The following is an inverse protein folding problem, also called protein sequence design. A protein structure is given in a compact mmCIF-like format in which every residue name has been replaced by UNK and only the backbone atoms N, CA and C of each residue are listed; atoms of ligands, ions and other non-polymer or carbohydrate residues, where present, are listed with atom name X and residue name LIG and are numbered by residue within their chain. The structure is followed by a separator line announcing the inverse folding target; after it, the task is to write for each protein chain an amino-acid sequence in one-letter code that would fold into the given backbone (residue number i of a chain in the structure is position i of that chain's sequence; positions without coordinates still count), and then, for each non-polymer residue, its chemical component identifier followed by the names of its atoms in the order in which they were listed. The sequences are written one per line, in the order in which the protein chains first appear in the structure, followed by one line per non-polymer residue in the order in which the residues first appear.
data_IF_928046630963
#
_entry.id   IF_928046630963
#
_cell.length_a   1.000
_cell.length_b   1.000
_cell.length_c   1.000
_cell.angle_alpha   90.00
_cell.angle_beta   90.00
_cell.angle_gamma   90.00
#
_symmetry.space_group_name_H-M   'P 1'
#
loop_
_entity.id
_entity.type
_entity.pdbx_description
1 polymer ?
#
# COMPACT_ATOMS: atom_id res chain seq x y z
N UNK A 1 25.17 -0.90 -7.19
CA UNK A 1 24.19 -0.67 -8.15
C UNK A 1 23.36 -1.02 -6.63
N UNK A 2 22.16 0.06 -6.95
CA UNK A 2 20.89 -0.88 -5.24
C UNK A 2 20.85 -2.55 -5.27
N UNK A 3 20.35 -2.53 -4.60
CA UNK A 3 20.22 -4.00 -4.56
C UNK A 3 18.49 -3.96 -4.52
N UNK A 4 17.69 -5.24 -4.30
CA UNK A 4 16.58 -5.26 -4.53
C UNK A 4 15.45 -4.79 -3.73
N UNK A 5 14.43 -4.23 -3.71
CA UNK A 5 13.70 -3.63 -2.81
C UNK A 5 12.82 -4.76 -2.25
N UNK A 6 12.44 -4.68 -1.00
CA UNK A 6 12.09 -5.74 -0.25
C UNK A 6 11.31 -5.87 0.44
N UNK A 7 10.23 -5.46 -0.13
CA UNK A 7 8.80 -5.41 0.34
C UNK A 7 8.44 -3.76 0.38
N UNK A 8 6.66 -4.25 0.53
CA UNK A 8 5.67 -2.64 0.62
C UNK A 8 6.13 -2.51 2.64
N UNK A 9 6.85 -0.92 2.78
CA UNK A 9 6.80 -0.79 3.76
C UNK A 9 6.18 0.66 4.68
N UNK A 10 5.55 1.23 4.10
CA UNK A 10 4.19 1.34 4.56
C UNK A 10 3.26 1.89 2.81
N UNK A 11 2.16 2.70 3.43
CA UNK A 11 0.63 3.13 2.72
C UNK A 11 0.27 3.79 3.68
N UNK A 12 0.71 5.26 2.97
CA UNK A 12 0.09 6.85 3.82
C UNK A 12 -1.17 6.97 2.95
N UNK A 13 -2.49 6.89 3.55
CA UNK A 13 -3.54 7.75 3.02
C UNK A 13 -4.37 9.11 3.81
N UNK A 14 -5.02 9.85 2.83
CA UNK A 14 -5.21 10.93 3.78
C UNK A 14 -7.15 10.60 3.60
N UNK A 15 -7.53 11.24 5.37
CA UNK A 15 -8.98 10.76 5.89
C UNK A 15 -8.84 12.42 6.42
N UNK A 16 -10.22 12.32 6.66
CA UNK A 16 -11.07 13.38 7.01
C UNK A 16 -11.99 13.15 8.02
N UNK A 17 -11.83 11.74 8.43
CA UNK A 17 -12.55 10.97 9.49
C UNK A 17 -12.21 10.29 10.54
N UNK A 18 -11.20 10.29 11.22
CA UNK A 18 -9.97 9.60 12.03
C UNK A 18 -10.53 8.39 12.47
N UNK A 19 -11.95 8.94 13.15
CA UNK A 19 -12.57 7.85 13.88
C UNK A 19 -12.96 6.53 13.48
N UNK A 20 -13.36 7.08 12.05
CA UNK A 20 -14.30 5.61 10.75
C UNK A 20 -12.60 5.42 10.69
N UNK A 21 -11.69 5.40 10.19
CA UNK A 21 -10.19 4.88 10.41
C UNK A 21 -10.19 3.74 11.33
N UNK A 22 -9.98 4.64 12.92
CA UNK A 22 -9.95 3.87 14.00
C UNK A 22 -10.46 2.43 13.93
N UNK A 23 -12.08 2.40 14.10
CA UNK A 23 -12.78 1.46 13.55
C UNK A 23 -12.51 0.87 12.47
N UNK A 24 -12.31 0.67 11.39
CA UNK A 24 -11.62 -0.04 10.50
C UNK A 24 -10.33 -0.48 10.54
N UNK A 25 -9.72 -0.19 11.03
CA UNK A 25 -8.61 -0.67 11.45
C UNK A 25 -8.44 -1.34 12.38
N UNK A 26 -8.85 -1.37 13.97
CA UNK A 26 -8.81 -1.92 14.99
C UNK A 26 -10.24 -3.06 15.51
N UNK A 27 -11.08 -2.37 15.08
CA UNK A 27 -12.37 -3.08 15.30
C UNK A 27 -12.73 -4.74 13.91
N UNK A 28 -12.50 -3.55 13.00
CA UNK A 28 -12.70 -4.64 11.92
C UNK A 28 -11.83 -5.78 11.15
N UNK A 29 -10.54 -4.56 10.92
CA UNK A 29 -9.31 -5.48 10.32
C UNK A 29 -8.31 -6.09 11.55
N UNK A 30 -8.46 -5.63 12.69
CA UNK A 30 -8.01 -6.10 13.87
C UNK A 30 -6.55 -6.03 13.81
N UNK A 31 -6.14 -4.82 13.16
CA UNK A 31 -4.74 -3.92 13.29
C UNK A 31 -4.53 -3.19 14.45
N UNK A 32 -3.31 -3.47 15.21
CA UNK A 32 -3.04 -2.42 16.13
C UNK A 32 -2.30 -1.20 15.87
N UNK A 33 -3.02 -0.06 16.59
CA UNK A 33 -2.00 1.25 16.25
C UNK A 33 -1.03 1.39 16.75
N UNK A 34 0.04 1.29 16.11
CA UNK A 34 1.64 1.92 16.12
C UNK A 34 1.88 3.41 16.85
N UNK A 35 2.55 3.21 17.89
CA UNK A 35 2.94 4.95 17.93
C UNK A 35 4.28 5.11 17.26
N UNK A 36 4.83 5.83 15.86
CA UNK A 36 5.40 6.66 15.84
C UNK A 36 5.99 7.48 15.83
N UNK A 37 7.12 7.96 16.18
CA UNK A 37 7.71 9.69 16.41
C UNK A 37 7.79 9.75 15.01
N UNK A 38 6.54 9.74 14.10
CA UNK A 38 7.19 10.97 13.17
C UNK A 38 6.62 12.44 13.62
N UNK A 39 7.90 13.11 12.72
CA UNK A 39 8.06 14.46 12.61
C UNK A 39 6.71 15.49 13.00
N UNK A 40 6.76 16.37 14.17
CA UNK A 40 5.68 16.59 14.26
C UNK A 40 4.69 17.46 13.06
N UNK A 41 3.49 17.35 12.82
CA UNK A 41 2.97 17.39 12.14
C UNK A 41 2.55 19.06 11.94
N UNK A 42 2.54 19.44 10.48
CA UNK A 42 2.59 20.48 10.23
C UNK A 42 1.37 21.36 10.15
N UNK A 43 0.86 22.05 10.74
CA UNK A 43 -0.59 23.09 11.67
C UNK A 43 -1.33 22.08 12.24
N UNK A 44 -2.64 21.79 11.87
CA UNK A 44 -3.75 20.99 12.25
C UNK A 44 -3.42 19.54 12.04
N UNK A 45 -2.85 18.93 10.88
CA UNK A 45 -2.65 17.23 10.81
C UNK A 45 -2.10 16.40 11.70
N UNK A 46 -2.81 15.62 11.97
CA UNK A 46 -2.35 14.34 13.02
C UNK A 46 -2.25 13.17 11.75
N UNK A 47 -1.31 12.33 12.69
CA UNK A 47 -1.15 10.86 11.59
C UNK A 47 -0.66 10.35 12.83
N UNK A 48 -1.66 9.10 12.16
CA UNK A 48 -2.02 7.61 12.88
C UNK A 48 -1.29 6.83 12.01
N UNK A 49 -0.87 5.68 12.39
CA UNK A 49 -0.15 3.95 11.56
C UNK A 49 -0.76 3.36 12.83
N UNK A 50 -1.08 2.07 11.84
CA UNK A 50 -1.45 0.68 12.28
C UNK A 50 -0.99 -0.14 11.56
N UNK A 51 -0.15 -1.54 12.54
CA UNK A 51 0.43 -2.78 12.10
C UNK A 51 -0.41 -3.44 12.08
N UNK A 52 0.39 -4.89 11.60
CA UNK A 52 0.28 -6.63 12.25
C UNK A 52 0.33 -6.65 13.59
N UNK A 53 1.30 -6.18 13.60
CA UNK A 53 2.00 -6.17 15.32
C UNK A 53 2.18 -5.22 15.85
N UNK A 54 1.68 -5.48 17.30
CA UNK A 54 2.67 -4.53 18.25
C UNK A 54 3.91 -3.85 18.37
N UNK A 55 4.37 -3.69 17.34
CA UNK A 55 5.70 -2.93 17.07
C UNK A 55 5.39 -2.37 16.13
N UNK A 56 6.56 -1.06 16.05
CA UNK A 56 6.63 0.09 15.01
C UNK A 56 7.25 -0.30 14.03
N UNK A 57 7.57 -1.44 13.65
CA UNK A 57 8.38 -1.73 12.65
C UNK A 57 7.17 -2.22 11.28
N UNK A 58 7.86 -1.93 9.89
CA UNK A 58 7.02 -2.08 8.62
C UNK A 58 6.28 -3.60 8.29
N UNK A 59 5.77 -4.26 7.84
CA UNK A 59 4.48 -3.13 7.16
C UNK A 59 3.39 -2.39 8.07
N UNK A 60 3.53 -1.63 7.41
CA UNK A 60 2.16 -0.88 8.55
C UNK A 60 0.87 0.45 7.24
N UNK A 61 0.38 0.11 7.86
CA UNK A 61 -0.88 1.40 7.14
C UNK A 61 -0.49 3.38 7.81
N UNK A 62 -0.20 4.09 6.89
CA UNK A 62 -0.03 5.61 8.49
C UNK A 62 -1.31 6.34 7.31
N UNK A 63 -2.12 7.22 8.54
CA UNK A 63 -3.19 8.09 7.76
C UNK A 63 -2.84 9.39 8.53
N UNK A 64 -2.66 10.24 7.42
CA UNK A 64 -2.62 11.65 7.56
C UNK A 64 -4.20 12.40 7.80
N UNK A 65 -4.59 12.40 8.45
CA UNK A 65 -5.49 13.55 8.90
C UNK A 65 -5.66 14.53 9.31
N UNK A 66 -6.95 15.17 8.18
CA UNK A 66 -6.91 16.76 8.36
C UNK A 66 -8.56 16.86 8.08
N UNK A 67 -9.59 17.97 8.87
CA UNK A 67 -10.89 18.22 9.03
C UNK A 67 -11.16 19.04 7.49
N UNK A 68 -10.36 19.53 7.68
CA UNK A 68 -9.92 20.33 6.21
C UNK A 68 -10.06 19.74 4.69
N UNK A 69 -9.47 18.63 4.61
CA UNK A 69 -9.42 17.48 4.30
C UNK A 69 -10.50 17.64 2.96
N UNK A 70 -10.80 18.55 1.60
CA UNK A 70 -11.37 17.84 0.68
C UNK A 70 -11.99 16.64 0.56
N UNK A 71 -13.22 15.69 0.30
CA UNK A 71 -13.41 14.46 -0.46
C UNK A 71 -12.44 14.45 -1.54
N UNK A 72 -11.58 13.40 -1.76
CA UNK A 72 -10.32 13.16 -3.13
C UNK A 72 -11.60 13.03 -4.66
N UNK A 73 -11.69 13.12 -5.68
CA UNK A 73 -12.27 12.59 -6.82
C UNK A 73 -11.30 11.72 -7.59
N UNK A 74 -12.13 10.77 -7.21
CA UNK A 74 -11.42 9.54 -8.08
C UNK A 74 -11.53 9.75 -9.81
N UNK A 75 -10.33 9.33 -10.78
CA UNK A 75 -10.12 9.33 -11.95
C UNK A 75 -8.57 8.76 -12.23
N UNK A 76 -7.95 9.02 -13.51
CA UNK A 76 -7.00 8.42 -13.79
C UNK A 76 -5.79 8.86 -13.18
N UNK A 77 -4.69 8.01 -13.24
CA UNK A 77 -3.51 7.97 -12.59
C UNK A 77 -3.81 8.07 -11.27
N UNK A 78 -4.37 7.38 -10.25
CA UNK A 78 -4.03 7.70 -8.92
C UNK A 78 -3.89 5.57 -8.20
N UNK A 79 -3.28 5.88 -6.89
CA UNK A 79 -3.53 4.72 -6.18
C UNK A 79 -4.79 4.45 -5.90
N UNK A 80 -5.60 3.51 -6.68
CA UNK A 80 -6.43 2.79 -6.75
C UNK A 80 -7.37 2.07 -5.34
N UNK A 81 -6.47 1.43 -4.25
CA UNK A 81 -6.82 0.91 -3.56
C UNK A 81 -5.12 0.17 -2.88
N UNK A 82 -5.50 0.14 -1.59
CA UNK A 82 -4.95 -1.21 -0.77
C UNK A 82 -5.18 -1.88 -0.51
N UNK A 83 -4.17 -2.96 -0.72
CA UNK A 83 -4.62 -4.51 -1.02
C UNK A 83 -4.44 -5.04 0.28
N UNK A 84 -4.83 -5.50 1.18
CA UNK A 84 -4.65 -6.43 2.87
C UNK A 84 -4.52 -7.91 2.45
N UNK A 85 -3.79 -8.72 2.65
CA UNK A 85 -3.37 -10.42 2.46
C UNK A 85 -4.10 -11.06 3.97
N UNK A 86 -4.79 -11.88 3.55
CA UNK A 86 -5.45 -12.76 4.29
C UNK A 86 -5.18 -14.53 4.13
N UNK A 87 -5.20 -15.36 4.51
CA UNK A 87 -4.71 -16.59 4.79
C UNK A 87 -5.49 -17.12 3.45
N UNK A 88 -6.72 -17.12 3.16
CA UNK A 88 -7.22 -18.27 2.24
C UNK A 88 -8.72 -17.05 1.56
N UNK A 89 -9.30 -17.93 0.77
CA UNK A 89 -10.96 -17.80 0.46
C UNK A 89 -11.78 -17.75 0.94
N UNK A 90 -11.59 -18.92 1.85
CA UNK A 90 -12.26 -18.78 3.28
C UNK A 90 -12.36 -17.78 4.28
N UNK A 91 -11.53 -16.70 4.11
CA UNK A 91 -10.87 -15.68 4.91
C UNK A 91 -12.11 -14.53 4.20
N UNK A 92 -11.84 -14.85 3.23
CA UNK A 92 -12.62 -13.42 2.31
C UNK A 92 -13.86 -13.54 2.48
N UNK A 93 -14.67 -14.88 2.68
CA UNK A 93 -15.49 -15.21 2.98
C UNK A 93 -16.44 -15.13 4.59
N UNK A 94 -15.77 -14.72 5.07
CA UNK A 94 -15.52 -14.65 6.60
C UNK A 94 -15.81 -13.09 6.38
N UNK A 95 -14.82 -12.65 6.15
CA UNK A 95 -15.13 -10.98 5.96
C UNK A 95 -16.45 -10.57 5.40
N UNK A 96 -16.46 -11.26 4.06
CA UNK A 96 -17.76 -11.10 3.51
C UNK A 96 -19.31 -10.63 4.25
N UNK A 97 -19.66 -12.01 5.46
CA UNK A 97 -20.41 -11.77 6.18
C UNK A 97 -20.48 -10.55 7.30
N UNK A 98 -18.74 -10.84 7.60
CA UNK A 98 -18.71 -9.76 8.41
C UNK A 98 -19.02 -8.13 7.99
N UNK A 99 -19.09 -7.95 6.88
CA UNK A 99 -19.32 -6.53 6.18
C UNK A 99 -20.83 -6.56 5.96
N UNK A 100 -21.19 -7.57 5.73
CA UNK A 100 -22.78 -7.98 5.62
C UNK A 100 -23.42 -7.14 6.90
N UNK A 101 -23.09 -7.59 8.01
CA UNK A 101 -23.78 -7.64 9.43
C UNK A 101 -23.43 -6.22 10.08
N UNK A 102 -22.10 -5.52 9.28
CA UNK A 102 -21.88 -4.27 9.45
C UNK A 102 -21.83 -2.75 8.97
N UNK A 103 -22.61 -3.45 7.60
CA UNK A 103 -23.45 -2.15 6.57
C UNK A 103 -22.16 -1.55 6.05
N UNK A 104 -20.72 -2.63 5.90
CA UNK A 104 -19.77 -2.00 5.27
C UNK A 104 -19.70 -2.27 3.41
N UNK A 105 -19.71 -0.76 2.85
CA UNK A 105 -19.71 -1.08 1.70
C UNK A 105 -18.70 -2.14 1.12
N UNK A 106 -19.00 -2.60 0.34
CA UNK A 106 -17.98 -4.07 -0.16
C UNK A 106 -18.57 -4.31 -1.59
N UNK A 107 -17.84 -4.95 -2.30
CA UNK A 107 -17.94 -5.81 -4.21
C UNK A 107 -18.52 -7.34 -3.64
N UNK A 108 -18.20 -8.31 -4.71
CA UNK A 108 -18.32 -9.81 -4.39
C UNK A 108 -16.83 -9.80 -4.77
N UNK A 109 -16.96 -11.05 -4.32
CA UNK A 109 -15.25 -11.93 -4.50
C UNK A 109 -15.36 -12.21 -5.31
N UNK A 110 -14.09 -12.10 -6.24
CA UNK A 110 -13.66 -11.99 -8.01
C UNK A 110 -12.10 -12.94 -7.90
N UNK A 111 -11.97 -12.99 -9.02
CA UNK A 111 -10.33 -13.56 -9.16
C UNK A 111 -9.63 -12.80 -10.18
N UNK A 112 -8.35 -12.50 -10.09
CA UNK A 112 -7.67 -11.90 -11.00
C UNK A 112 -6.12 -12.17 -10.78
N UNK A 113 -5.79 -12.68 -11.98
CA UNK A 113 -3.90 -13.30 -11.57
C UNK A 113 -3.65 -14.26 -10.66
N UNK A 114 -4.42 -15.33 -10.52
CA UNK A 114 -4.62 -16.57 -9.14
C UNK A 114 -4.94 -15.65 -7.87
N UNK A 115 -5.31 -14.45 -7.61
CA UNK A 115 -6.41 -13.51 -6.54
C UNK A 115 -7.68 -13.67 -6.46
N UNK A 116 -7.93 -14.12 -4.85
CA UNK A 116 -9.35 -14.02 -5.18
C UNK A 116 -8.78 -12.84 -4.42
N UNK A 117 -10.15 -12.14 -4.50
CA UNK A 117 -10.32 -10.45 -3.57
C UNK A 117 -11.58 -10.34 -3.66
N UNK A 118 -11.87 -9.81 -2.30
CA UNK A 118 -13.09 -8.55 -2.02
C UNK A 118 -12.92 -7.26 -1.64
N UNK A 119 -13.18 -6.55 -2.88
CA UNK A 119 -13.39 -5.11 -2.65
C UNK A 119 -13.96 -4.45 -1.42
N UNK A 120 -13.37 -3.51 -0.60
CA UNK A 120 -14.69 -2.58 0.36
C UNK A 120 -14.37 -1.16 0.32
N UNK A 121 -14.85 -0.76 0.63
CA UNK A 121 -14.59 1.09 1.14
C UNK A 121 -15.05 1.49 1.96
N UNK A 122 -14.37 2.58 3.16
CA UNK A 122 -14.50 3.09 3.74
C UNK A 122 -15.76 4.41 4.03
N UNK A 123 -15.78 4.78 4.97
CA UNK A 123 -17.02 6.21 4.23
C UNK A 123 -16.35 7.47 3.49
N UNK A 124 -15.42 7.67 4.02
CA UNK A 124 -14.44 8.50 3.43
C UNK A 124 -14.18 8.33 1.78
N UNK A 125 -14.15 7.41 1.44
CA UNK A 125 -13.96 6.74 -0.28
C UNK A 125 -12.72 6.11 -0.36
N UNK A 126 -12.07 6.03 0.86
CA UNK A 126 -10.79 5.28 0.84
C UNK A 126 -11.10 3.86 0.40
N UNK A 127 -10.75 3.05 -0.95
CA UNK A 127 -10.63 1.51 -1.48
C UNK A 127 -9.85 0.71 -0.83
N UNK A 128 -10.42 -0.74 -0.19
CA UNK A 128 -9.26 -1.45 -0.02
C UNK A 128 -9.80 -2.29 -0.70
N UNK A 129 -8.58 -3.38 -0.99
CA UNK A 129 -9.46 -4.65 -1.00
C UNK A 129 -8.42 -5.83 -0.05
N UNK A 130 -9.34 -6.98 0.38
CA UNK A 130 -8.42 -8.02 1.06
C UNK A 130 -8.36 -9.16 0.01
N UNK A 131 -7.50 -9.88 0.00
CA UNK A 131 -6.54 -10.82 -1.29
C UNK A 131 -6.11 -11.95 -0.60
N UNK A 132 -6.59 -13.14 -1.36
CA UNK A 132 -5.63 -14.54 -0.33
C UNK A 132 -5.17 -14.84 -2.06
N UNK A 133 -3.79 -15.19 -2.01
CA UNK A 133 -3.37 -15.98 -3.29
C UNK A 133 -3.00 -17.28 -3.09
N UNK A 134 -3.14 -18.61 -3.88
CA UNK A 134 -3.02 -19.26 -3.75
C UNK A 134 -1.67 -20.08 -3.48
N UNK A 135 -0.63 -19.57 -3.31
CA UNK A 135 0.61 -19.63 -2.84
C UNK A 135 0.96 -19.93 -0.99
N UNK A 136 0.42 -18.61 -0.54
CA UNK A 136 0.13 -18.79 1.31
C UNK A 136 -0.59 -20.06 1.41
N UNK A 137 -1.01 -20.72 1.33
CA UNK A 137 -1.50 -22.12 1.98
C UNK A 137 -0.69 -22.67 2.66
N UNK A 138 0.53 -22.39 2.89
CA UNK A 138 1.62 -23.31 3.42
C UNK A 138 2.44 -22.58 4.49
N UNK A 139 2.03 -21.23 4.84
CA UNK A 139 2.27 -19.78 5.15
C UNK A 139 1.70 -20.15 7.01
N UNK A 140 0.54 -20.67 7.15
CA UNK A 140 -0.35 -21.05 8.28
C UNK A 140 0.06 -21.54 9.46
N UNK A 141 1.15 -21.79 9.63
CA UNK A 141 1.30 -22.37 10.99
C UNK A 141 2.14 -21.85 12.07
N UNK A 142 2.08 -20.17 11.82
CA UNK A 142 2.32 -19.20 13.10
C UNK A 142 1.38 -18.52 13.54
N UNK A 143 0.37 -18.78 13.09
CA UNK A 143 -0.64 -18.01 13.14
C UNK A 143 -1.76 -18.39 14.28
N UNK A 144 -1.85 -19.11 15.23
CA UNK A 144 -2.70 -19.87 15.77
C UNK A 144 -2.49 -18.74 17.58
N UNK A 145 -1.90 -17.53 17.11
CA UNK A 145 -1.87 -17.16 18.24
C UNK A 145 -2.46 -15.49 18.13
N UNK A 146 -2.80 -15.10 16.90
CA UNK A 146 -3.38 -13.55 16.85
C UNK A 146 -5.05 -13.46 16.81
N UNK A 147 -5.53 -12.32 17.72
CA UNK A 147 -6.38 -12.99 18.68
C UNK A 147 -7.97 -12.43 17.32
N UNK A 148 -7.67 -12.30 16.13
CA UNK A 148 -9.15 -12.40 15.27
C UNK A 148 -8.63 -13.71 13.94
N UNK A 149 -10.09 -14.35 14.48
CA UNK A 149 -10.36 -15.83 13.15
C UNK A 149 -9.65 -15.68 12.06
N UNK A 150 -9.69 -14.59 11.30
CA UNK A 150 -9.04 -14.62 9.65
C UNK A 150 -8.19 -13.14 10.09
N UNK A 151 -6.71 -12.93 10.01
CA UNK A 151 -5.98 -12.20 10.85
C UNK A 151 -5.78 -11.93 9.00
N UNK A 152 -4.92 -10.58 9.10
CA UNK A 152 -4.17 -10.02 7.99
C UNK A 152 -2.81 -10.04 8.15
N UNK A 153 -2.52 -10.39 7.31
CA UNK A 153 -1.20 -11.08 7.15
C UNK A 153 0.06 -10.30 6.26
N UNK A 154 -0.68 -9.34 5.55
CA UNK A 154 0.63 -8.30 5.10
C UNK A 154 0.17 -7.38 4.08
N UNK A 155 0.62 -6.31 3.45
CA UNK A 155 -0.12 -5.55 2.51
C UNK A 155 0.17 -6.25 1.34
N UNK A 156 -0.77 -6.56 0.07
CA UNK A 156 -0.76 -6.40 -1.46
C UNK A 156 -0.47 -6.05 -2.30
N UNK A 157 -0.10 -6.06 -3.60
CA UNK A 157 -0.29 -5.41 -4.15
C UNK A 157 -0.50 -3.98 -4.63
N UNK A 158 0.16 -3.20 -4.61
CA UNK A 158 -0.50 -1.59 -5.03
C UNK A 158 -0.87 -2.06 -6.06
N UNK A 159 -2.44 -1.47 -6.07
CA UNK A 159 -3.36 -1.31 -7.11
C UNK A 159 -3.53 0.22 -8.05
N UNK A 160 -2.90 0.68 -9.03
CA UNK A 160 -2.44 1.69 -9.91
C UNK A 160 -3.55 2.09 -10.80
N UNK A 161 -4.46 2.71 -11.31
CA UNK A 161 -4.78 2.79 -12.16
C UNK A 161 -4.25 4.24 -12.81
N UNK A 162 -3.70 4.07 -14.27
CA UNK A 162 -3.29 4.58 -15.32
C UNK A 162 -3.72 4.56 -16.65
N UNK A 163 -3.66 6.03 -16.68
CA UNK A 163 -3.94 6.66 -18.03
C UNK A 163 -3.12 5.90 -19.76
N UNK A 164 -1.99 5.80 -19.05
CA UNK A 164 -0.79 5.16 -20.14
C UNK A 164 -0.25 4.22 -19.31
N UNK A 165 -0.70 3.04 -19.54
CA UNK A 165 -0.03 1.49 -18.31
C UNK A 165 1.04 1.02 -18.65
N UNK A 166 1.86 0.99 -20.15
CA UNK A 166 3.01 0.52 -20.97
C UNK A 166 4.05 1.65 -20.71
N UNK A 167 3.56 3.15 -20.51
CA UNK A 167 4.95 3.44 -20.56
C UNK A 167 5.18 3.68 -18.53
N UNK A 168 3.74 3.37 -18.09
CA UNK A 168 4.19 3.02 -16.71
C UNK A 168 4.69 1.84 -16.32
N UNK A 169 4.33 0.83 -17.00
CA UNK A 169 5.35 -0.70 -16.95
C UNK A 169 6.87 -0.36 -16.99
N UNK A 170 7.33 0.34 -18.34
CA UNK A 170 8.64 0.84 -18.80
C UNK A 170 9.36 1.37 -17.55
N UNK A 171 8.37 2.57 -16.85
CA UNK A 171 9.48 3.14 -15.50
C UNK A 171 9.68 2.58 -14.39
N UNK A 172 8.40 1.57 -14.08
CA UNK A 172 8.89 0.75 -13.49
C UNK A 172 9.50 -0.65 -13.51
N UNK A 173 10.19 -0.99 -14.61
CA UNK A 173 11.39 -1.80 -14.66
C UNK A 173 12.26 -0.88 -15.08
N UNK A 174 12.49 -0.06 -15.80
CA UNK A 174 13.89 0.74 -15.84
C UNK A 174 14.45 1.66 -14.16
N UNK A 175 13.44 1.74 -13.31
CA UNK A 175 13.79 2.59 -12.28
C UNK A 175 14.09 1.28 -10.93
N UNK A 176 12.81 0.57 -10.90
CA UNK A 176 13.15 -0.25 -9.32
C UNK A 176 12.86 -1.70 -10.00
N UNK A 177 13.58 -2.38 -10.88
CA UNK A 177 13.94 -3.00 -11.69
C UNK A 177 12.49 -4.44 -11.81
N UNK A 178 11.38 -3.70 -11.51
CA UNK A 178 9.82 -4.83 -11.41
C UNK A 178 10.29 -5.03 -13.02
N UNK A 179 9.59 -6.57 -12.79
CA UNK A 179 9.31 -7.52 -13.64
C UNK A 179 8.00 -7.69 -14.33
N UNK A 180 7.29 -7.89 -15.59
CA UNK A 180 5.89 -8.26 -16.51
C UNK A 180 5.97 -10.03 -15.46
N UNK A 181 5.01 -10.46 -14.64
CA UNK A 181 4.47 -11.59 -14.44
C UNK A 181 3.29 -11.82 -15.06
N UNK A 182 2.44 -11.28 -15.08
CA UNK A 182 1.29 -11.50 -16.10
C UNK A 182 0.74 -9.99 -16.23
N UNK A 183 -0.39 -10.11 -17.98
CA UNK A 183 -0.74 -9.69 -18.39
C UNK A 183 -1.93 -10.07 -19.09
N UNK A 184 -3.14 -9.46 -19.00
CA UNK A 184 -4.32 -9.15 -19.95
C UNK A 184 -4.50 -8.22 -20.15
N UNK A 185 -5.55 -8.00 -21.24
CA UNK A 185 -5.65 -6.55 -21.97
C UNK A 185 -6.14 -5.14 -21.35
N UNK A 186 -6.12 -5.03 -19.97
CA UNK A 186 -6.56 -3.68 -18.92
C UNK A 186 -5.80 -4.22 -17.87
N UNK A 187 -5.06 -4.56 -17.41
CA UNK A 187 -4.24 -5.35 -16.08
C UNK A 187 -2.99 -5.79 -16.40
N UNK A 188 -1.97 -5.27 -15.49
CA UNK A 188 -0.93 -6.27 -15.44
C UNK A 188 -0.21 -6.07 -14.27
N UNK A 189 0.47 -7.22 -13.97
CA UNK A 189 0.71 -7.59 -12.65
C UNK A 189 2.51 -7.80 -12.75
N UNK A 190 3.59 -6.88 -11.67
CA UNK A 190 4.54 -6.32 -11.77
C UNK A 190 5.03 -6.95 -10.40
N UNK A 191 6.12 -7.45 -10.23
CA UNK A 191 7.03 -7.55 -8.98
C UNK A 191 8.68 -7.83 -9.14
N UNK A 192 9.01 -7.58 -8.14
CA UNK A 192 10.87 -7.64 -8.10
C UNK A 192 11.77 -8.87 -7.58
N UNK A 193 10.38 -9.80 -6.99
CA UNK A 193 11.13 -11.38 -7.12
C UNK A 193 9.75 -12.24 -7.15
N UNK A 194 10.53 -13.46 -6.99
CA UNK A 194 9.00 -14.70 -6.59
C UNK A 194 9.22 -14.46 -5.02
N UNK A 195 7.90 -14.50 -4.59
CA UNK A 195 7.43 -15.04 -2.97
C UNK A 195 6.32 -13.86 -2.51
N UNK A 196 5.70 -14.52 -1.53
CA UNK A 196 4.94 -13.54 -0.63
C UNK A 196 4.75 -12.48 -0.20
N UNK A 197 6.45 -11.85 -0.28
CA UNK A 197 6.45 -10.53 1.02
C UNK A 197 7.27 -10.02 -0.33
N UNK A 198 7.73 -10.11 -1.35
CA UNK A 198 8.07 -9.44 -2.53
C UNK A 198 7.27 -7.93 -2.95
N UNK A 199 7.60 -6.83 -2.95
CA UNK A 199 6.86 -5.87 -3.70
C UNK A 199 6.24 -6.02 -5.14
N UNK A 200 4.90 -6.21 -5.20
CA UNK A 200 3.69 -6.16 -6.62
C UNK A 200 3.37 -4.86 -6.74
N UNK A 201 2.91 -4.65 -7.87
CA UNK A 201 2.31 -3.51 -8.43
C UNK A 201 1.29 -3.75 -9.34
N UNK A 202 -0.56 -3.94 -9.10
CA UNK A 202 -0.95 -4.31 -10.33
C UNK A 202 -1.75 -2.74 -11.18
N UNK A 203 -1.00 -2.74 -12.17
CA UNK A 203 -1.04 -1.56 -12.94
C UNK A 203 -2.79 -1.86 -13.66
N UNK A 204 -3.60 -0.74 -13.50
CA UNK A 204 -5.10 -1.06 -14.32
C UNK A 204 -4.77 0.09 -15.73
N UNK A 205 -5.42 -0.33 -16.86
CA UNK A 205 -5.29 0.72 -17.18
C UNK A 205 -7.18 1.38 -17.12
N UNK A 206 -7.08 2.75 -17.22
CA UNK A 206 -7.82 3.87 -16.64
C UNK A 206 -7.51 5.14 -17.79
N UNK A 207 -7.54 4.90 -19.26
CA UNK A 207 -7.44 5.76 -19.92
C UNK A 207 -8.56 6.70 -20.50
N UNK A 208 -9.48 6.75 -19.44
CA UNK A 208 -10.92 7.39 -19.80
C UNK A 208 -11.09 8.44 -18.72
N UNK A 209 -11.61 9.70 -18.37
CA UNK A 209 -12.11 10.27 -17.50
C UNK A 209 -11.04 11.36 -16.95
N UNK A 210 -10.89 11.99 -15.86
CA UNK A 210 -10.56 13.82 -15.72
C UNK A 210 -9.35 12.67 -14.50
N UNK A 211 -8.13 13.40 -14.34
CA UNK A 211 -7.24 13.15 -13.58
C UNK A 211 -8.10 13.20 -11.66
N UNK A 212 -7.48 12.18 -11.05
CA UNK A 212 -7.41 12.16 -9.77
C UNK A 212 -7.03 13.34 -8.75
N UNK A 213 -7.90 13.54 -7.83
CA UNK A 213 -7.25 14.40 -7.47
C UNK A 213 -7.02 13.86 -5.49
N UNK A 214 -6.09 14.37 -5.02
CA UNK A 214 -5.89 13.95 -3.41
C UNK A 214 -6.36 14.90 -2.72
N UNK A 215 -7.15 14.34 -1.61
CA UNK A 215 -7.77 14.60 -0.42
C UNK A 215 -8.37 13.55 0.34
N UNK A 216 -9.13 13.64 1.41
CA UNK A 216 -9.72 12.42 1.77
C UNK A 216 -10.41 11.64 1.18
N UNK A 217 -10.09 10.40 1.03
CA UNK A 217 -10.07 9.02 0.93
C UNK A 217 -9.04 8.74 -0.89
N UNK A 218 -8.03 9.48 -0.77
CA UNK A 218 -6.75 9.01 -1.86
C UNK A 218 -5.63 8.52 -0.92
N UNK A 219 -4.88 7.84 -1.32
CA UNK A 219 -4.01 7.35 -0.91
C UNK A 219 -2.61 8.31 -1.45
N UNK A 220 -2.27 9.03 -0.98
CA UNK A 220 -1.18 10.07 -0.87
C UNK A 220 0.30 9.43 -0.96
N UNK A 221 0.85 8.19 -0.74
CA UNK A 221 2.32 7.85 -0.87
C UNK A 221 1.97 6.03 -0.90
N UNK A 222 3.03 5.50 -1.64
CA UNK A 222 3.24 4.30 -0.89
C UNK A 222 4.73 4.20 -1.23
N UNK A 223 5.62 3.28 -0.03
CA UNK A 223 6.81 3.12 0.39
C UNK A 223 7.32 1.69 0.20
N UNK A 224 8.43 1.57 -0.35
CA UNK A 224 9.31 0.36 -0.23
C UNK A 224 10.73 0.39 0.41
N UNK A 225 10.58 -0.71 1.00
CA UNK A 225 11.51 -1.24 2.11
C UNK A 225 12.29 -1.58 1.37
N UNK A 226 14.15 -0.84 1.44
CA UNK A 226 15.77 -1.21 1.59
C UNK A 226 15.97 -1.98 2.11
N UNK A 227 17.20 -2.44 1.85
CA UNK A 227 18.26 -3.46 3.04
C UNK A 227 19.00 -2.46 4.25
N UNK A 228 19.25 -1.75 3.89
CA UNK A 228 20.17 -0.65 4.78
C UNK A 228 20.61 0.65 4.12
N UNK A 229 20.73 1.80 5.11
CA UNK A 229 21.11 2.73 4.41
C UNK A 229 22.53 2.90 3.42
N UNK A 230 23.33 2.27 3.32
CA UNK A 230 24.13 2.24 1.86
C UNK A 230 23.19 1.83 0.35
N UNK A 231 22.16 1.02 0.91
CA UNK A 231 21.78 0.82 -0.44
C UNK A 231 20.55 2.23 -0.83
N UNK A 232 20.03 2.67 0.41
CA UNK A 232 19.34 3.53 -0.19
C UNK A 232 19.91 4.98 -0.44
N UNK A 233 21.42 4.97 -0.78
CA UNK A 233 22.21 5.51 -0.89
C UNK A 233 22.53 5.43 -2.22
N UNK A 234 22.77 3.72 -2.92
CA UNK A 234 23.28 3.34 -3.63
C UNK A 234 21.58 3.85 -4.74
N UNK A 235 20.55 3.96 -4.25
CA UNK A 235 19.39 4.39 -4.95
C UNK A 235 19.21 5.85 -5.21
N UNK A 236 19.53 6.51 -4.49
CA UNK A 236 19.70 8.03 -4.58
C UNK A 236 21.06 8.67 -5.71
N UNK A 237 22.09 7.49 -5.62
CA UNK A 237 23.24 7.62 -7.30
C UNK A 237 21.81 6.77 -8.45
N UNK A 238 21.54 6.28 -8.10
CA UNK A 238 20.40 5.70 -9.08
C UNK A 238 19.76 7.07 -9.87
N UNK A 239 19.14 7.25 -9.43
CA UNK A 239 18.10 8.60 -9.51
C UNK A 239 18.95 9.82 -9.67
N UNK A 240 20.19 10.45 -9.35
CA UNK A 240 20.57 10.79 -9.84
C UNK A 240 21.32 10.96 -11.45
N UNK A 241 21.95 9.53 -11.59
CA UNK A 241 22.48 8.97 -13.04
C UNK A 241 21.56 9.33 -13.78
N UNK A 242 20.01 8.84 -13.62
CA UNK A 242 18.87 9.25 -14.56
C UNK A 242 18.06 10.29 -14.55
N UNK A 243 18.74 11.18 -13.64
CA UNK A 243 18.24 12.62 -13.69
C UNK A 243 16.83 13.06 -13.04
N UNK A 244 16.36 11.82 -12.16
CA UNK A 244 15.23 11.98 -11.61
C UNK A 244 15.40 12.63 -10.26
N UNK A 245 14.67 13.76 -10.00
CA UNK A 245 14.44 14.41 -8.98
C UNK A 245 13.94 13.65 -7.83
N UNK A 246 14.71 13.69 -6.71
CA UNK A 246 14.18 13.33 -5.49
C UNK A 246 13.80 14.44 -4.38
N UNK A 247 13.94 13.79 -3.47
CA UNK A 247 13.93 14.71 -2.29
C UNK A 247 15.51 14.73 -1.43
N UNK A 248 16.15 13.89 -2.28
CA UNK A 248 17.10 13.43 -1.27
C UNK A 248 17.12 12.45 -0.09
N UNK A 249 17.98 11.83 0.60
CA UNK A 249 17.84 11.27 1.61
C UNK A 249 17.27 12.42 3.14
N UNK A 250 16.31 11.82 3.60
CA UNK A 250 15.71 12.68 4.96
C UNK A 250 15.71 11.71 6.29
N UNK A 251 16.34 11.88 6.67
CA UNK A 251 16.01 11.64 8.19
C UNK A 251 14.44 11.83 8.78
N UNK A 252 13.89 10.63 9.48
CA UNK A 252 11.97 11.00 9.88
C UNK A 252 12.76 10.63 11.28
N UNK A 253 13.60 10.08 11.83
CA UNK A 253 13.97 9.39 13.85
C UNK A 253 14.08 7.84 13.39
N UNK A 254 12.66 7.38 13.31
CA UNK A 254 13.05 5.64 13.15
C UNK A 254 13.32 5.28 12.05
N UNK A 255 13.73 6.02 10.78
CA UNK A 255 13.78 5.43 9.91
C UNK A 255 14.22 6.70 8.10
N UNK A 256 15.29 6.44 7.35
CA UNK A 256 15.74 7.29 6.70
C UNK A 256 14.61 7.06 5.88
N UNK A 257 14.36 7.85 4.63
CA UNK A 257 13.64 7.76 3.72
C UNK A 257 14.35 8.48 1.90
N UNK A 258 13.63 8.44 0.75
CA UNK A 258 14.31 8.61 -0.24
C UNK A 258 13.01 9.08 -1.04
N UNK A 259 12.20 9.66 -1.42
CA UNK A 259 11.07 10.05 -2.14
C UNK A 259 11.37 10.61 -3.45
N UNK A 260 10.62 10.16 -4.59
CA UNK A 260 10.45 10.53 -6.17
C UNK A 260 9.07 10.40 -6.32
N UNK A 261 8.65 11.29 -7.62
CA UNK A 261 7.50 11.15 -8.39
C UNK A 261 8.20 10.43 -9.84
N UNK A 262 6.65 9.75 -9.84
CA UNK A 262 6.57 8.75 -11.19
C UNK A 262 5.34 9.63 -11.80
N UNK A 263 5.60 10.36 -12.63
CA UNK A 263 3.80 10.90 -12.83
C UNK A 263 3.44 11.72 -11.83
N UNK A 264 1.91 11.17 -11.43
CA UNK A 264 1.50 11.66 -10.64
C UNK A 264 1.59 10.83 -8.67
N UNK A 265 2.38 9.68 -8.94
CA UNK A 265 2.13 9.07 -8.05
C UNK A 265 3.80 9.31 -7.24
N UNK A 266 3.95 9.10 -6.17
CA UNK A 266 4.54 9.43 -4.92
C UNK A 266 4.99 8.07 -4.43
N UNK A 267 5.85 7.72 -4.90
CA UNK A 267 7.11 6.37 -4.47
C UNK A 267 8.18 6.72 -3.37
N UNK A 268 8.10 5.98 -2.27
CA UNK A 268 9.00 6.03 -1.20
C UNK A 268 10.28 4.79 -0.88
N UNK A 269 11.36 5.16 -0.88
CA UNK A 269 12.43 4.31 -0.53
C UNK A 269 12.52 4.02 1.21
N UNK A 270 12.58 3.18 1.58
CA UNK A 270 12.50 3.64 3.38
C UNK A 270 13.52 2.58 3.89
N UNK A 271 14.11 2.96 5.08
CA UNK A 271 15.31 2.02 5.66
C UNK A 271 15.07 2.23 7.11
N UNK A 272 14.14 1.06 7.60
CA UNK A 272 14.22 1.87 9.43
C UNK A 272 15.38 1.28 9.91
N UNK A 273 15.49 2.09 10.86
CA UNK A 273 16.69 2.50 11.55
C UNK A 273 16.95 1.27 12.80
N UNK A 274 18.22 0.74 12.95
CA UNK A 274 17.92 -0.31 14.21
C UNK A 274 17.70 0.40 15.76
N UNK A 275 16.89 -0.21 16.81
CA UNK A 275 16.43 0.28 17.55
C UNK A 275 17.63 0.06 18.58
#
# INVERSE_FOLDING_TARGET
MPKKLMGIHHVTALTNRMQTIDSVMTDLLGLVPIHQRVNPPVGDEQTKAYGLFNHSRAPYLNFSYSPRYSVAKGGTNQVHGISLRVANASALTGYLKRFDALGIQHGSISEFFGYSVLPFETKDGLHFQLISDCLESQASSKQESLPHRNPILGLGPIVIDVAYYEEMQRMLQLLYNFYLVQKNGQMCLLEVGPGAGEPRILLRLKDKGPQASFGAGAVHHFAFSVSDLQDLQAWYGRYQALSIRSSGIEDHGPFYSLTTRLGHFRIELTEDKPL
#
